data_IF_745936261728
#
_entry.id   IF_745936261728
#
_cell.length_a   1.000
_cell.length_b   1.000
_cell.length_c   1.000
_cell.angle_alpha   90.00
_cell.angle_beta   90.00
_cell.angle_gamma   90.00
#
_symmetry.space_group_name_H-M   'P 1'
#
loop_
_entity.id
_entity.type
_entity.pdbx_description
1 polymer ?
#
# COMPACT_ATOMS: atom_id res chain seq x y z
N UNK A 1 -18.96 25.03 -28.84
CA UNK A 1 -18.67 25.95 -28.40
C UNK A 1 -18.26 25.71 -26.47
N UNK A 2 -17.36 26.47 -25.97
CA UNK A 2 -17.06 26.00 -25.21
C UNK A 2 -17.69 26.41 -23.74
N UNK A 3 -18.45 25.95 -22.85
CA UNK A 3 -19.30 26.39 -22.05
C UNK A 3 -18.67 26.82 -20.72
N UNK A 4 -19.16 27.49 -20.28
CA UNK A 4 -18.56 28.16 -18.48
C UNK A 4 -19.12 27.12 -17.37
N UNK A 5 -17.76 26.67 -16.84
CA UNK A 5 -18.25 25.89 -15.39
C UNK A 5 -19.31 26.21 -14.45
N UNK A 6 -19.86 25.68 -13.77
CA UNK A 6 -21.39 25.88 -12.77
C UNK A 6 -20.56 26.54 -11.38
N UNK A 7 -19.79 25.58 -10.95
CA UNK A 7 -18.87 25.57 -9.56
C UNK A 7 -17.82 26.63 -9.86
N UNK A 8 -16.86 26.74 -10.86
CA UNK A 8 -15.97 27.37 -10.86
C UNK A 8 -15.41 27.96 -11.98
N UNK A 9 -16.60 29.47 -11.87
CA UNK A 9 -16.52 30.54 -12.66
C UNK A 9 -16.61 32.24 -12.04
N UNK A 10 -15.28 32.41 -11.40
CA UNK A 10 -15.54 33.46 -10.55
C UNK A 10 -15.03 34.80 -11.89
N UNK A 11 -16.15 35.74 -11.32
CA UNK A 11 -16.41 36.73 -11.83
C UNK A 11 -14.87 38.01 -11.98
N UNK A 12 -14.06 37.65 -10.56
CA UNK A 12 -12.70 38.42 -9.95
C UNK A 12 -11.65 37.66 -10.37
N UNK A 13 -12.18 36.51 -11.48
CA UNK A 13 -10.72 36.02 -11.74
C UNK A 13 -9.74 35.88 -12.60
N UNK A 14 -8.13 36.09 -12.69
CA UNK A 14 -7.63 37.26 -13.49
C UNK A 14 -6.89 35.99 -14.49
N UNK A 15 -7.55 34.83 -14.59
CA UNK A 15 -7.11 33.29 -15.78
C UNK A 15 -7.90 32.58 -16.15
N UNK A 16 -8.47 32.23 -17.10
CA UNK A 16 -9.51 31.65 -17.92
C UNK A 16 -8.81 30.30 -18.52
N UNK A 17 -8.95 29.45 -17.63
CA UNK A 17 -8.60 27.74 -17.88
C UNK A 17 -9.40 27.34 -18.77
N UNK A 18 -9.05 26.45 -20.12
CA UNK A 18 -9.71 25.68 -20.94
C UNK A 18 -9.90 24.64 -20.68
N UNK A 19 -10.86 23.52 -20.28
CA UNK A 19 -10.35 22.13 -20.35
C UNK A 19 -11.34 21.46 -21.09
N UNK A 20 -11.29 20.49 -21.97
CA UNK A 20 -12.32 20.31 -23.12
C UNK A 20 -13.21 21.51 -23.88
N UNK A 21 -14.46 21.32 -23.35
CA UNK A 21 -15.44 22.41 -23.94
C UNK A 21 -15.91 23.27 -22.89
N UNK A 22 -14.96 23.39 -21.47
CA UNK A 22 -15.61 24.10 -20.40
C UNK A 22 -14.79 24.96 -19.91
N UNK A 23 -14.83 26.20 -19.77
CA UNK A 23 -14.42 27.25 -19.48
C UNK A 23 -14.23 27.82 -17.82
N UNK A 24 -12.88 27.54 -16.98
CA UNK A 24 -12.98 27.63 -15.61
C UNK A 24 -12.26 29.40 -15.65
N UNK A 25 -13.27 30.28 -15.06
CA UNK A 25 -13.00 31.15 -14.74
C UNK A 25 -11.86 31.49 -13.28
N UNK A 26 -10.86 31.56 -13.04
CA UNK A 26 -9.88 31.08 -12.12
C UNK A 26 -9.25 32.18 -11.01
N UNK A 27 -8.47 31.83 -9.93
CA UNK A 27 -7.24 33.27 -9.30
C UNK A 27 -6.31 32.36 -9.43
N UNK A 28 -5.07 33.00 -10.48
CA UNK A 28 -3.80 32.99 -10.45
C UNK A 28 -2.69 32.62 -9.05
N UNK A 29 -3.39 33.51 -7.92
CA UNK A 29 -2.72 33.17 -6.60
C UNK A 29 -3.24 31.81 -6.15
N UNK A 30 -4.24 31.43 -6.43
CA UNK A 30 -4.68 30.31 -5.48
C UNK A 30 -4.05 28.86 -6.74
N UNK A 31 -3.96 29.41 -7.43
CA UNK A 31 -3.60 28.02 -8.16
C UNK A 31 -2.30 27.72 -8.53
N UNK A 32 -1.27 29.07 -8.19
CA UNK A 32 0.13 28.98 -7.91
C UNK A 32 0.74 28.19 -6.20
N UNK A 33 -0.39 28.98 -5.53
CA UNK A 33 -0.20 28.58 -4.09
C UNK A 33 -0.68 26.88 -3.98
N UNK A 34 -1.22 26.35 -4.83
CA UNK A 34 -1.68 25.08 -4.32
C UNK A 34 -1.22 24.10 -6.04
N UNK A 35 -0.02 24.78 -6.64
CA UNK A 35 0.71 24.13 -7.96
C UNK A 35 2.07 24.47 -8.33
N UNK A 36 3.01 24.05 -7.78
CA UNK A 36 4.55 24.71 -8.01
C UNK A 36 4.69 24.73 -10.00
N UNK A 37 3.86 24.02 -10.62
CA UNK A 37 3.72 24.34 -11.53
C UNK A 37 3.00 25.24 -12.51
N UNK A 38 2.11 25.63 -12.24
CA UNK A 38 1.17 26.64 -12.64
C UNK A 38 1.81 28.45 -11.99
N UNK A 39 2.57 28.35 -10.28
CA UNK A 39 3.76 28.97 -10.00
C UNK A 39 4.21 29.53 -11.23
N UNK A 40 5.30 28.60 -11.46
CA UNK A 40 5.99 28.40 -12.10
C UNK A 40 6.25 29.59 -13.91
N UNK A 41 4.66 28.65 -14.05
CA UNK A 41 4.36 29.32 -15.65
C UNK A 41 4.05 30.74 -15.39
N UNK A 42 3.41 30.81 -14.28
CA UNK A 42 2.71 32.18 -14.02
C UNK A 42 4.30 33.81 -14.26
N UNK A 43 5.06 32.80 -13.27
CA UNK A 43 6.16 33.32 -12.67
C UNK A 43 7.11 33.90 -13.81
N UNK A 44 7.42 32.82 -14.85
CA UNK A 44 7.94 33.06 -16.36
C UNK A 44 7.12 34.00 -17.14
N UNK A 45 6.11 34.27 -17.61
CA UNK A 45 4.81 34.81 -18.42
C UNK A 45 5.23 36.23 -17.58
N UNK A 46 5.12 36.62 -16.65
CA UNK A 46 5.25 38.23 -16.24
C UNK A 46 6.64 38.48 -16.25
N UNK A 47 7.81 37.84 -16.54
CA UNK A 47 9.02 38.63 -16.91
C UNK A 47 9.36 38.44 -17.96
N UNK A 48 8.51 38.23 -19.22
CA UNK A 48 8.52 37.96 -20.56
C UNK A 48 7.90 39.19 -21.18
N UNK A 49 7.03 40.01 -20.89
CA UNK A 49 6.04 40.82 -20.90
C UNK A 49 5.99 42.58 -20.35
N UNK A 50 6.85 43.26 -21.24
CA UNK A 50 6.86 44.69 -21.07
C UNK A 50 5.70 45.00 -22.16
N UNK A 51 4.56 44.81 -21.42
CA UNK A 51 3.51 45.95 -22.09
C UNK A 51 1.97 45.63 -21.33
N UNK A 52 0.99 46.24 -21.56
CA UNK A 52 -0.23 47.23 -20.77
C UNK A 52 -0.94 46.09 -20.84
N UNK A 53 -1.76 46.10 -19.79
CA UNK A 53 -2.80 46.32 -19.09
C UNK A 53 -3.89 45.32 -19.97
N UNK A 54 -4.37 44.07 -18.55
CA UNK A 54 -5.94 43.73 -18.33
C UNK A 54 -6.14 42.67 -19.90
N UNK A 55 -5.57 41.53 -19.75
CA UNK A 55 -6.08 40.40 -20.87
C UNK A 55 -5.92 39.22 -19.77
N UNK A 56 -7.09 38.77 -19.63
CA UNK A 56 -7.27 37.48 -19.16
C UNK A 56 -6.33 36.65 -20.05
N UNK A 57 -5.22 36.01 -18.80
CA UNK A 57 -4.67 35.20 -19.96
C UNK A 57 -5.25 33.34 -19.84
N UNK A 58 -5.86 33.13 -21.20
CA UNK A 58 -6.09 31.86 -22.06
C UNK A 58 -5.88 30.81 -22.26
N UNK A 59 -5.44 30.02 -21.02
CA UNK A 59 -4.83 28.90 -20.81
C UNK A 59 -5.82 27.47 -21.61
N UNK A 60 -5.18 26.98 -22.62
CA UNK A 60 -6.34 25.60 -22.64
C UNK A 60 -5.03 23.62 -22.36
N UNK A 61 -6.05 23.20 -21.28
CA UNK A 61 -5.34 22.38 -20.86
C UNK A 61 -5.76 20.95 -21.52
N UNK A 62 -4.44 20.32 -22.59
CA UNK A 62 -4.94 19.47 -23.58
C UNK A 62 -4.87 17.73 -23.04
N UNK A 63 -5.76 16.95 -22.75
CA UNK A 63 -5.61 15.61 -22.75
C UNK A 63 -6.30 15.39 -21.42
N UNK A 64 -7.08 16.30 -20.74
CA UNK A 64 -7.88 16.57 -19.11
C UNK A 64 -9.00 16.76 -19.64
N UNK A 65 -9.73 15.87 -18.62
CA UNK A 65 -11.43 15.74 -18.52
C UNK A 65 -12.16 17.22 -17.20
N UNK A 66 -12.85 17.77 -17.79
CA UNK A 66 -13.46 18.81 -17.11
C UNK A 66 -13.73 18.28 -15.50
N UNK A 67 -14.05 17.21 -15.72
CA UNK A 67 -14.99 17.09 -14.57
C UNK A 67 -13.57 16.38 -13.26
N UNK A 68 -12.56 15.63 -14.06
CA UNK A 68 -11.50 16.21 -13.03
C UNK A 68 -10.74 17.21 -12.93
N UNK A 69 -10.86 17.98 -13.44
CA UNK A 69 -10.58 19.11 -13.17
C UNK A 69 -11.19 19.76 -12.34
N UNK A 70 -12.36 20.03 -12.36
CA UNK A 70 -13.23 20.47 -10.81
C UNK A 70 -13.27 19.86 -9.96
N UNK A 71 -12.79 18.63 -10.03
CA UNK A 71 -12.51 17.92 -8.57
C UNK A 71 -11.79 18.44 -7.77
N UNK A 72 -10.36 18.81 -8.68
CA UNK A 72 -9.22 19.31 -8.07
C UNK A 72 -9.55 20.58 -7.83
N UNK A 73 -10.36 21.50 -8.66
CA UNK A 73 -10.45 22.73 -8.18
C UNK A 73 -11.58 23.12 -6.76
N UNK A 74 -12.59 21.50 -6.80
CA UNK A 74 -13.40 21.85 -5.33
C UNK A 74 -12.53 21.48 -4.04
N UNK A 75 -11.39 20.87 -4.39
CA UNK A 75 -10.42 20.38 -3.41
C UNK A 75 -9.74 21.35 -2.58
N UNK A 76 -9.09 22.20 -3.85
CA UNK A 76 -8.00 23.48 -3.28
C UNK A 76 -8.76 24.96 -3.01
N UNK A 77 -9.92 25.02 -3.80
CA UNK A 77 -10.76 25.99 -3.57
C UNK A 77 -11.42 26.33 -1.81
N UNK A 78 -11.92 27.55 -1.21
CA UNK A 78 -11.93 27.43 -0.15
C UNK A 78 -13.45 27.37 0.35
N UNK A 79 -14.07 27.76 -1.13
CA UNK A 79 -15.72 27.83 -0.95
C UNK A 79 -16.32 26.16 -1.41
N UNK A 80 -15.38 25.76 -1.41
CA UNK A 80 -16.33 24.20 -1.84
C UNK A 80 -15.13 23.17 -1.10
N UNK A 81 -15.59 22.01 -1.06
CA UNK A 81 -15.20 20.58 -0.76
C UNK A 81 -15.89 19.37 -1.04
N UNK A 82 -14.62 18.81 -1.75
CA UNK A 82 -14.64 17.42 -2.55
C UNK A 82 -14.04 16.51 -1.74
N UNK A 83 -14.28 15.32 -0.88
CA UNK A 83 -13.90 14.54 -0.46
C UNK A 83 -13.06 13.42 -1.36
N UNK A 84 -11.79 12.93 -0.80
CA UNK A 84 -11.37 12.04 -1.60
C UNK A 84 -11.47 10.76 -0.98
N UNK A 85 -12.17 10.10 -2.11
CA UNK A 85 -12.18 8.74 -2.21
C UNK A 85 -12.66 7.38 -2.82
N UNK A 86 -12.39 6.88 -2.64
CA UNK A 86 -11.79 5.39 -4.20
C UNK A 86 -12.36 6.23 -5.44
N UNK A 87 -13.41 6.22 -5.83
CA UNK A 87 -13.93 6.73 -6.66
C UNK A 87 -13.07 7.84 -7.74
N UNK A 88 -12.72 9.11 -6.97
CA UNK A 88 -11.77 10.06 -7.79
C UNK A 88 -10.29 10.37 -7.57
N UNK A 89 -9.84 9.19 -6.23
CA UNK A 89 -8.47 9.32 -5.88
C UNK A 89 -7.35 8.97 -7.06
N UNK A 90 -7.72 7.73 -8.00
CA UNK A 90 -7.01 8.01 -9.01
C UNK A 90 -6.70 8.77 -10.25
N UNK A 91 -8.02 9.70 -10.43
CA UNK A 91 -7.37 10.88 -11.47
C UNK A 91 -7.56 11.72 -10.37
N UNK A 92 -7.87 12.28 -9.35
CA UNK A 92 -7.11 13.27 -8.60
C UNK A 92 -5.65 13.31 -8.22
N UNK A 93 -5.28 12.29 -8.16
CA UNK A 93 -3.53 11.55 -7.89
C UNK A 93 -3.00 11.75 -9.08
N UNK A 94 -3.44 11.47 -10.41
CA UNK A 94 -2.76 11.66 -11.21
C UNK A 94 -2.81 12.76 -11.94
N UNK A 95 -3.69 13.93 -11.71
CA UNK A 95 -3.78 15.52 -11.89
C UNK A 95 -2.57 16.28 -10.89
N UNK A 96 -2.60 16.07 -9.79
CA UNK A 96 -1.71 16.54 -8.58
C UNK A 96 -0.34 16.21 -8.91
N UNK A 97 -0.41 14.71 -9.43
CA UNK A 97 0.98 14.64 -9.83
C UNK A 97 1.63 15.12 -11.03
N UNK A 98 1.19 15.55 -12.01
CA UNK A 98 1.26 16.12 -13.28
C UNK A 98 1.23 17.77 -13.31
N UNK A 99 0.59 18.46 -12.02
CA UNK A 99 0.65 19.39 -12.12
C UNK A 99 1.23 20.30 -11.00
N UNK A 100 2.20 18.91 -9.95
CA UNK A 100 2.90 19.39 -8.72
C UNK A 100 2.17 19.65 -7.79
N UNK A 101 1.49 19.26 -7.49
CA UNK A 101 -0.02 19.74 -6.21
C UNK A 101 0.40 18.93 -4.87
N UNK A 102 1.11 19.29 -4.43
CA UNK A 102 1.80 18.58 -3.23
C UNK A 102 0.94 18.12 -1.82
N UNK A 103 -0.10 19.34 -2.06
CA UNK A 103 -1.08 19.69 -0.50
C UNK A 103 -1.96 18.47 -1.04
N UNK A 104 -2.60 18.24 -2.64
CA UNK A 104 -3.43 17.20 -2.63
C UNK A 104 -2.99 15.89 -3.17
N UNK A 105 -1.71 15.96 -3.03
CA UNK A 105 -0.91 14.09 -3.16
C UNK A 105 -1.08 13.60 -2.01
N UNK A 106 -0.86 14.86 -0.89
CA UNK A 106 -0.38 14.44 0.37
C UNK A 106 -1.91 14.56 1.34
N UNK A 107 -3.10 15.12 0.62
CA UNK A 107 -4.58 14.62 0.94
C UNK A 107 -4.95 13.27 0.87
N UNK A 108 -4.32 12.45 -0.83
CA UNK A 108 -4.72 11.70 -1.13
C UNK A 108 -3.89 10.71 -0.46
N UNK A 109 -2.99 10.63 -0.41
CA UNK A 109 -1.80 10.16 0.81
C UNK A 109 -2.31 9.56 2.22
N UNK A 110 -3.10 10.30 2.89
CA UNK A 110 -3.74 9.91 3.86
C UNK A 110 -5.43 9.45 3.65
N UNK A 111 -5.99 9.81 2.92
CA UNK A 111 -6.93 9.34 2.16
C UNK A 111 -6.72 7.51 2.38
N UNK A 112 -5.58 7.59 1.50
CA UNK A 112 -5.15 5.83 0.87
C UNK A 112 -4.34 5.38 2.40
N UNK A 113 -3.91 5.79 3.45
CA UNK A 113 -3.26 5.17 4.64
C UNK A 113 -4.70 4.76 5.55
N UNK A 114 -5.37 5.54 5.44
CA UNK A 114 -6.50 5.59 6.22
C UNK A 114 -7.73 4.10 5.60
N UNK A 115 -7.77 4.33 4.60
CA UNK A 115 -8.83 3.03 3.61
C UNK A 115 -7.68 2.34 3.06
N UNK A 116 -6.78 2.00 2.60
CA UNK A 116 -5.74 0.94 2.36
C UNK A 116 -6.59 -0.40 2.20
N UNK A 117 -7.53 -0.82 3.47
CA UNK A 117 -7.92 -2.19 3.85
C UNK A 117 -8.88 -2.23 2.81
N UNK A 118 -9.96 -2.04 2.52
CA UNK A 118 -11.01 -1.36 1.59
C UNK A 118 -11.00 -2.15 0.06
N UNK A 119 -10.08 -1.14 -0.35
CA UNK A 119 -9.44 -1.90 -1.69
C UNK A 119 -7.47 -2.02 -2.09
N UNK A 120 -6.97 -3.09 -0.97
CA UNK A 120 -5.85 -3.17 -0.99
C UNK A 120 -4.79 -3.69 -2.09
N UNK A 121 -5.13 -3.89 -3.57
CA UNK A 121 -4.71 -4.18 -4.68
C UNK A 121 -4.71 -2.63 -5.44
N UNK A 122 -5.54 -1.62 -5.23
CA UNK A 122 -5.97 -0.27 -5.48
C UNK A 122 -4.53 0.42 -5.12
N UNK A 123 -4.88 0.40 -3.58
CA UNK A 123 -4.00 1.22 -2.66
C UNK A 123 -2.21 0.64 -2.97
N UNK A 124 -1.78 -0.33 -2.91
CA UNK A 124 -0.72 -0.81 -3.62
C UNK A 124 -0.10 -0.46 -4.86
N UNK A 125 -1.17 -0.12 -6.02
CA UNK A 125 -1.37 -0.02 -7.55
C UNK A 125 -0.87 1.40 -7.22
N UNK A 126 -1.65 2.50 -6.31
CA UNK A 126 -1.29 3.96 -6.34
C UNK A 126 -0.29 4.21 -5.61
N UNK A 127 -0.10 3.39 -4.92
CA UNK A 127 1.51 3.66 -3.77
C UNK A 127 2.82 3.06 -4.52
N UNK A 128 2.87 2.16 -5.40
CA UNK A 128 3.60 1.70 -6.31
C UNK A 128 3.92 3.02 -7.39
N UNK A 129 3.02 3.61 -8.12
CA UNK A 129 3.05 4.32 -9.13
C UNK A 129 3.72 5.99 -8.31
N UNK A 130 3.11 6.14 -7.14
CA UNK A 130 3.53 7.76 -6.55
C UNK A 130 4.70 7.26 -5.60
N UNK A 131 4.89 6.39 -5.27
CA UNK A 131 6.07 5.97 -4.05
C UNK A 131 5.67 6.12 -2.47
N UNK A 132 4.54 5.97 -2.65
CA UNK A 132 4.44 5.29 -1.09
C UNK A 132 4.24 4.62 -0.12
N UNK A 133 5.92 4.39 0.27
CA UNK A 133 6.60 3.27 0.71
C UNK A 133 5.91 2.30 1.73
N UNK A 134 5.15 3.65 3.19
CA UNK A 134 4.17 3.04 3.90
C UNK A 134 3.06 2.08 3.69
N UNK A 135 2.39 3.00 2.64
CA UNK A 135 1.10 2.16 2.12
C UNK A 135 1.36 0.82 0.51
N UNK A 136 2.33 1.48 0.52
CA UNK A 136 3.51 -0.32 -0.45
C UNK A 136 3.02 -1.40 0.28
N UNK A 137 4.20 -1.15 1.38
CA UNK A 137 4.47 -1.97 2.26
C UNK A 137 2.80 -2.51 2.94
N UNK A 138 2.10 -1.94 3.83
CA UNK A 138 0.71 -2.31 4.23
C UNK A 138 -0.17 -3.35 3.27
N UNK A 139 -0.13 -2.37 2.25
CA UNK A 139 -1.10 -2.95 1.25
C UNK A 139 -0.82 -3.95 0.74
N UNK A 140 0.79 -4.24 0.89
CA UNK A 140 1.29 -5.64 0.29
C UNK A 140 0.59 -6.77 0.78
N UNK A 141 1.04 -6.42 2.37
CA UNK A 141 0.85 -7.33 3.59
C UNK A 141 -0.78 -7.74 3.01
N UNK A 142 -1.49 -6.97 2.83
CA UNK A 142 -3.27 -7.65 1.97
C UNK A 142 -3.16 -8.67 1.02
N UNK A 143 -2.53 -7.95 0.27
CA UNK A 143 -2.50 -8.26 -1.57
C UNK A 143 -1.70 -9.85 -1.16
N UNK A 144 -0.59 -10.22 -0.50
CA UNK A 144 0.26 -11.50 -0.51
C UNK A 144 -0.78 -12.30 0.59
N UNK A 145 -1.69 -11.66 1.41
CA UNK A 145 -2.91 -12.64 2.36
C UNK A 145 -3.62 -13.83 1.32
N UNK A 146 -4.14 -12.96 0.16
CA UNK A 146 -5.00 -13.84 -0.76
C UNK A 146 -4.53 -13.33 -2.01
N UNK A 147 -3.05 -13.81 -2.25
CA UNK A 147 -2.62 -13.82 -3.64
C UNK A 147 -3.01 -14.28 -5.17
N UNK A 148 -3.22 -15.50 -4.62
CA UNK A 148 -3.93 -16.45 -6.33
C UNK A 148 -5.25 -15.10 -6.20
N UNK A 149 -6.21 -15.34 -5.54
CA UNK A 149 -7.05 -14.03 -6.00
C UNK A 149 -7.33 -12.39 -6.06
N UNK A 150 -5.80 -12.11 -6.01
CA UNK A 150 -5.65 -10.58 -6.44
C UNK A 150 -5.00 -10.93 -8.17
N UNK A 151 -3.94 -12.36 -8.07
CA UNK A 151 -3.60 -12.12 -8.81
C UNK A 151 -3.76 -12.73 -10.31
N UNK A 152 -5.38 -12.82 -10.59
CA UNK A 152 -6.31 -13.03 -11.72
C UNK A 152 -6.97 -11.70 -12.14
N UNK A 153 -7.06 -10.63 -11.28
CA UNK A 153 -7.51 -9.48 -11.57
C UNK A 153 -6.94 -8.67 -12.66
N UNK A 154 -7.69 -7.49 -12.99
CA UNK A 154 -7.36 -7.23 -14.25
C UNK A 154 -6.37 -5.79 -13.48
N UNK A 155 -6.70 -5.45 -12.74
CA UNK A 155 -5.76 -4.32 -11.87
C UNK A 155 -4.51 -4.72 -11.94
N UNK A 156 -4.18 -6.14 -11.49
CA UNK A 156 -2.75 -6.63 -11.12
C UNK A 156 -2.00 -6.34 -12.29
N UNK A 157 -2.59 -6.13 -13.53
CA UNK A 157 -2.04 -6.13 -14.78
C UNK A 157 -1.42 -4.49 -14.94
N UNK A 158 -1.73 -4.06 -13.78
CA UNK A 158 -1.61 -2.22 -13.98
C UNK A 158 -0.26 -2.28 -12.83
N UNK A 159 -0.09 -2.82 -12.15
CA UNK A 159 0.93 -2.63 -11.34
C UNK A 159 1.88 -3.03 -11.82
N UNK A 160 3.44 -2.08 -11.52
CA UNK A 160 5.03 -2.45 -12.06
C UNK A 160 5.37 -3.75 -12.44
N UNK A 161 6.16 -3.74 -13.21
CA UNK A 161 6.44 -5.30 -13.75
C UNK A 161 7.44 -5.66 -11.88
N UNK A 162 8.35 -4.84 -11.47
CA UNK A 162 9.12 -4.61 -10.09
C UNK A 162 7.93 -5.11 -9.05
N UNK A 163 7.05 -4.83 -9.10
CA UNK A 163 6.23 -5.05 -7.98
C UNK A 163 5.46 -6.59 -8.16
N UNK A 164 4.86 -6.56 -9.30
CA UNK A 164 4.40 -7.73 -9.65
C UNK A 164 5.31 -8.95 -9.30
N UNK A 165 6.69 -9.29 -10.12
CA UNK A 165 7.87 -9.88 -9.68
C UNK A 165 8.32 -10.23 -8.15
N UNK A 166 8.12 -9.14 -7.63
CA UNK A 166 8.07 -8.92 -5.92
C UNK A 166 7.24 -9.97 -5.16
N UNK A 167 5.93 -9.33 -5.27
CA UNK A 167 5.12 -10.29 -4.91
C UNK A 167 4.75 -11.74 -5.65
N UNK A 168 5.17 -12.00 -6.53
CA UNK A 168 4.88 -13.37 -6.97
C UNK A 168 6.29 -14.25 -6.34
N UNK A 169 7.15 -13.90 -6.25
CA UNK A 169 8.95 -13.95 -6.03
C UNK A 169 8.46 -14.40 -4.58
N UNK A 170 7.87 -13.48 -3.81
CA UNK A 170 7.26 -13.37 -2.08
C UNK A 170 6.76 -14.53 -1.91
N UNK A 171 5.46 -14.57 -2.85
CA UNK A 171 4.59 -15.75 -2.40
C UNK A 171 5.48 -16.79 -2.60
N UNK A 172 6.18 -17.31 -4.00
CA UNK A 172 6.14 -18.83 -4.34
C UNK A 172 7.56 -19.12 -3.54
N UNK A 173 8.26 -18.51 -2.53
CA UNK A 173 9.54 -18.62 -1.89
C UNK A 173 8.30 -18.93 -0.36
N UNK A 174 7.13 -18.31 -0.09
CA UNK A 174 6.45 -18.80 1.01
C UNK A 174 6.32 -20.62 0.67
N UNK A 175 5.51 -20.61 -0.88
CA UNK A 175 4.62 -21.78 -0.83
C UNK A 175 6.28 -23.15 -0.96
N UNK A 176 7.25 -22.51 -1.12
CA UNK A 176 8.27 -23.48 -1.25
C UNK A 176 8.82 -24.08 -0.07
N UNK A 177 8.87 -22.57 1.02
CA UNK A 177 8.59 -22.62 2.20
C UNK A 177 7.93 -24.07 2.88
N UNK A 178 6.71 -23.41 3.00
CA UNK A 178 5.64 -24.49 3.17
C UNK A 178 6.09 -25.89 3.02
N UNK A 179 6.06 -26.18 1.51
CA UNK A 179 6.72 -27.68 0.63
C UNK A 179 7.98 -28.14 1.48
N UNK A 180 8.97 -26.89 2.05
CA UNK A 180 9.89 -27.89 2.90
C UNK A 180 9.65 -27.60 4.47
N UNK A 181 8.67 -27.49 4.75
CA UNK A 181 8.45 -27.63 6.50
C UNK A 181 8.83 -29.08 7.24
N UNK A 182 8.44 -29.91 6.53
CA UNK A 182 8.51 -31.61 6.68
C UNK A 182 10.08 -32.09 7.23
N UNK A 183 10.72 -31.52 6.38
CA UNK A 183 12.03 -31.58 6.36
C UNK A 183 13.06 -30.77 7.29
N UNK A 184 12.26 -29.95 7.83
CA UNK A 184 13.18 -28.84 8.91
C UNK A 184 13.19 -29.63 10.32
N UNK A 185 14.73 -29.60 10.46
CA UNK A 185 15.00 -30.08 11.86
C UNK A 185 14.79 -28.70 12.90
N UNK A 186 13.41 -28.30 13.67
CA UNK A 186 13.65 -27.38 14.56
C UNK A 186 14.33 -27.40 15.92
N UNK A 187 14.94 -28.71 16.58
CA UNK A 187 15.58 -29.12 17.71
C UNK A 187 17.08 -28.58 17.67
N UNK A 188 17.44 -29.22 16.14
CA UNK A 188 18.67 -28.71 15.59
C UNK A 188 19.66 -27.12 16.32
N UNK A 189 20.94 -27.47 17.09
CA UNK A 189 21.21 -26.56 17.87
C UNK A 189 20.54 -25.54 19.15
N UNK A 190 19.02 -26.17 19.57
CA UNK A 190 18.58 -25.82 20.84
C UNK A 190 19.32 -25.90 22.05
N UNK A 191 19.32 -24.70 22.74
CA UNK A 191 20.04 -24.89 24.15
C UNK A 191 18.60 -24.80 25.43
N UNK A 192 18.72 -25.99 25.88
CA UNK A 192 17.62 -25.88 27.00
C UNK A 192 17.93 -25.40 28.00
N UNK A 193 16.99 -25.22 29.01
CA UNK A 193 17.36 -24.28 30.24
C UNK A 193 17.64 -25.34 31.56
N UNK A 194 18.63 -24.40 32.17
CA UNK A 194 19.24 -25.69 33.47
C UNK A 194 18.35 -26.22 34.46
N UNK A 195 17.09 -26.38 34.26
CA UNK A 195 15.72 -26.74 34.82
C UNK A 195 15.13 -27.94 34.02
N UNK A 196 16.02 -28.13 32.64
CA UNK A 196 15.58 -29.22 31.93
C UNK A 196 15.77 -30.53 32.41
N UNK A 197 14.94 -31.57 33.07
CA UNK A 197 15.76 -32.90 33.33
C UNK A 197 15.96 -33.97 32.60
N UNK A 198 15.51 -33.92 31.00
CA UNK A 198 15.88 -34.54 29.92
C UNK A 198 16.03 -33.97 28.65
N UNK A 199 16.64 -33.30 28.03
CA UNK A 199 16.73 -32.59 26.73
C UNK A 199 16.07 -33.20 25.27
N UNK A 200 16.71 -34.44 25.67
CA UNK A 200 16.39 -35.64 24.36
C UNK A 200 15.14 -36.04 24.23
N UNK A 201 14.05 -36.19 25.29
CA UNK A 201 13.18 -36.10 25.54
C UNK A 201 12.29 -35.44 25.50
N UNK A 202 12.52 -33.89 25.81
CA UNK A 202 12.15 -32.78 25.64
C UNK A 202 12.06 -32.38 24.39
N UNK A 203 13.19 -32.70 23.46
CA UNK A 203 13.33 -32.29 22.05
C UNK A 203 12.30 -33.40 21.02
N UNK A 204 12.33 -34.87 21.75
CA UNK A 204 11.16 -35.20 21.25
C UNK A 204 9.58 -35.05 20.85
N UNK A 205 9.28 -34.34 21.93
CA UNK A 205 8.05 -34.42 22.78
C UNK A 205 7.90 -32.61 21.38
N UNK A 206 8.54 -31.86 21.73
CA UNK A 206 8.56 -30.82 20.76
C UNK A 206 8.60 -30.87 19.22
N UNK A 207 9.52 -31.89 18.83
CA UNK A 207 9.36 -31.80 17.28
C UNK A 207 7.77 -32.85 17.23
N UNK A 208 7.60 -33.91 18.15
CA UNK A 208 5.55 -34.73 17.63
C UNK A 208 5.10 -33.13 17.68
N UNK A 209 5.23 -32.24 18.69
CA UNK A 209 3.90 -31.02 18.74
C UNK A 209 4.21 -30.00 17.51
N UNK A 210 5.50 -30.07 16.95
CA UNK A 210 5.84 -29.50 15.67
C UNK A 210 5.34 -30.12 14.30
N UNK A 211 5.74 -31.48 14.31
CA UNK A 211 4.77 -32.10 13.04
C UNK A 211 3.39 -31.91 13.06
N UNK A 212 2.49 -32.12 14.18
CA UNK A 212 1.30 -32.52 14.19
C UNK A 212 1.01 -30.90 13.32
N UNK A 213 1.68 -29.79 13.97
CA UNK A 213 1.33 -28.43 13.51
C UNK A 213 1.82 -28.57 11.82
N UNK A 214 2.43 -28.69 11.29
CA UNK A 214 2.95 -29.26 10.14
C UNK A 214 1.81 -29.67 9.41
N UNK A 215 1.29 -30.94 9.78
CA UNK A 215 0.27 -31.45 9.11
C UNK A 215 -1.32 -30.40 9.06
N UNK A 216 -1.55 -29.66 9.90
CA UNK A 216 -2.26 -28.81 10.00
C UNK A 216 -2.32 -27.98 8.36
N UNK A 217 -0.74 -27.32 8.49
CA UNK A 217 -0.66 -26.67 7.18
C UNK A 217 -0.28 -27.17 5.57
N UNK A 218 0.13 -28.20 5.53
CA UNK A 218 0.20 -28.79 4.35
C UNK A 218 -0.65 -30.35 5.05
N UNK A 219 -1.97 -30.01 4.51
CA UNK A 219 -3.03 -30.99 3.65
C UNK A 219 -2.34 -31.28 2.65
N UNK A 220 -2.15 -32.25 2.55
CA UNK A 220 -2.09 -33.30 0.88
C UNK A 220 -3.06 -33.77 0.33
N UNK A 221 -3.30 -34.11 -0.97
CA UNK A 221 -2.65 -32.75 -1.61
C UNK A 221 -2.95 -31.14 -1.47
N UNK A 222 -1.94 -30.75 -1.30
CA UNK A 222 -2.00 -29.15 -0.74
C UNK A 222 -3.29 -28.54 -1.28
N UNK A 223 -4.67 -28.24 -0.14
CA UNK A 223 -5.43 -27.63 -0.99
C UNK A 223 -5.35 -26.27 -1.46
N UNK A 224 -6.00 -26.46 -2.49
CA UNK A 224 -6.36 -25.33 -3.37
C UNK A 224 -6.99 -23.98 -2.90
N UNK A 225 -6.61 -22.88 -2.41
CA UNK A 225 -5.04 -22.19 -2.36
C UNK A 225 -4.56 -22.87 -1.17
N UNK A 226 -3.39 -22.88 -0.90
CA UNK A 226 -2.72 -22.98 0.30
C UNK A 226 -2.80 -22.13 1.24
N UNK A 227 -2.82 -22.16 2.31
CA UNK A 227 -3.03 -22.02 3.23
C UNK A 227 -2.74 -20.27 3.86
N UNK A 228 -3.48 -19.20 4.00
CA UNK A 228 -2.70 -18.03 4.40
C UNK A 228 -1.55 -17.93 5.25
N UNK A 229 -0.57 -16.78 4.77
CA UNK A 229 0.80 -16.92 5.38
C UNK A 229 0.58 -16.06 6.95
N UNK A 230 -0.74 -15.68 7.01
CA UNK A 230 -1.01 -14.74 8.78
C UNK A 230 -1.19 -15.96 9.31
N UNK A 231 -2.35 -17.05 8.91
CA UNK A 231 -3.16 -18.41 9.29
C UNK A 231 -1.57 -19.38 9.66
N UNK A 232 -0.65 -19.39 8.71
CA UNK A 232 0.52 -20.24 8.96
C UNK A 232 1.47 -20.03 9.79
N UNK A 233 1.39 -18.46 10.14
CA UNK A 233 2.40 -18.35 10.94
C UNK A 233 1.40 -18.12 12.34
N UNK A 234 0.19 -17.79 12.36
CA UNK A 234 -0.95 -18.43 13.93
C UNK A 234 -0.69 -19.74 14.25
N UNK A 235 -0.49 -20.49 13.47
CA UNK A 235 -0.51 -22.42 13.54
C UNK A 235 1.01 -22.32 14.77
N UNK A 236 1.96 -21.80 13.48
CA UNK A 236 3.30 -22.27 14.03
C UNK A 236 3.71 -21.96 15.29
N UNK A 237 3.39 -20.64 15.20
CA UNK A 237 3.68 -19.74 17.25
C UNK A 237 2.36 -19.91 18.16
N UNK A 238 1.67 -20.70 17.72
CA UNK A 238 0.41 -21.45 18.86
C UNK A 238 1.54 -22.12 20.01
N UNK A 239 1.50 -21.54 21.17
CA UNK A 239 2.25 -22.19 22.63
C UNK A 239 2.55 -23.74 22.58
N UNK A 240 3.14 -24.35 22.35
CA UNK A 240 3.32 -25.60 22.80
C UNK A 240 3.68 -26.40 24.30
N UNK A 241 3.44 -25.08 25.04
CA UNK A 241 3.73 -25.79 26.57
C UNK A 241 3.61 -24.30 27.34
N UNK A 242 4.17 -24.51 28.56
CA UNK A 242 3.75 -23.54 29.57
C UNK A 242 5.31 -23.68 30.42
N UNK A 243 6.50 -24.17 30.01
CA UNK A 243 7.80 -24.45 30.68
C UNK A 243 8.04 -23.03 30.55
N UNK A 244 9.19 -22.67 31.24
CA UNK A 244 10.52 -22.06 31.08
C UNK A 244 11.25 -22.18 29.52
N UNK A 245 11.50 -23.46 29.72
CA UNK A 245 12.28 -24.06 28.80
C UNK A 245 11.36 -24.13 27.15
N UNK A 246 9.83 -24.47 27.02
CA UNK A 246 9.43 -24.18 25.80
C UNK A 246 9.07 -22.87 25.34
N UNK A 247 9.02 -22.15 26.06
CA UNK A 247 9.13 -20.66 26.07
C UNK A 247 10.36 -20.08 25.51
N UNK A 248 11.56 -19.98 25.91
CA UNK A 248 12.85 -20.21 25.52
C UNK A 248 12.88 -20.73 23.94
N UNK A 249 12.47 -22.00 23.57
CA UNK A 249 12.93 -22.52 22.09
C UNK A 249 11.59 -22.11 21.56
N UNK A 250 10.22 -21.17 22.17
CA UNK A 250 9.37 -20.69 20.89
C UNK A 250 9.91 -19.52 20.87
N UNK A 251 10.29 -18.54 21.68
CA UNK A 251 10.87 -17.24 21.55
C UNK A 251 12.26 -16.88 20.47
N UNK A 252 13.50 -18.08 21.16
CA UNK A 252 14.23 -17.96 20.59
C UNK A 252 14.73 -18.59 19.37
N UNK A 253 14.42 -20.04 19.18
CA UNK A 253 15.00 -20.96 18.06
C UNK A 253 13.99 -21.22 17.14
N UNK A 254 12.66 -21.16 17.63
CA UNK A 254 11.69 -21.42 16.48
C UNK A 254 11.51 -20.24 15.70
N UNK A 255 11.59 -19.05 16.74
CA UNK A 255 11.47 -17.93 15.85
C UNK A 255 12.77 -17.69 14.81
N UNK A 256 13.89 -17.33 14.92
CA UNK A 256 14.70 -18.13 14.36
C UNK A 256 14.75 -18.78 13.11
N UNK A 257 14.64 -19.73 12.72
CA UNK A 257 14.46 -21.17 12.27
C UNK A 257 13.22 -20.46 11.46
N UNK A 258 12.14 -19.96 11.42
CA UNK A 258 10.77 -19.50 10.72
C UNK A 258 11.51 -18.55 10.10
N UNK A 259 11.93 -17.67 10.46
CA UNK A 259 12.44 -16.41 10.13
C UNK A 259 13.62 -16.83 8.84
N UNK A 260 14.42 -17.50 8.86
CA UNK A 260 15.00 -17.86 7.66
C UNK A 260 14.06 -18.72 6.67
N UNK A 261 13.48 -19.29 7.03
CA UNK A 261 12.39 -20.01 5.99
C UNK A 261 11.19 -19.56 5.23
N UNK A 262 10.96 -18.38 5.80
CA UNK A 262 9.13 -17.82 5.65
C UNK A 262 9.91 -16.48 5.21
N UNK A 263 11.23 -15.75 6.33
CA UNK A 263 11.61 -14.74 6.05
C UNK A 263 10.39 -13.81 7.23
N UNK A 264 10.61 -12.25 7.53
CA UNK A 264 9.89 -11.51 8.54
C UNK A 264 8.20 -11.76 8.30
N UNK A 265 7.81 -11.82 9.26
CA UNK A 265 6.06 -11.09 9.30
C UNK A 265 6.21 -10.47 10.29
N UNK A 266 5.14 -9.04 9.71
CA UNK A 266 5.07 -8.34 10.50
C UNK A 266 3.52 -7.63 10.86
N UNK A 267 2.74 -7.34 11.39
CA UNK A 267 1.41 -6.71 11.77
C UNK A 267 0.99 -5.11 11.05
N UNK A 268 -0.36 -5.24 10.74
CA UNK A 268 -0.21 -3.93 10.58
C UNK A 268 -0.42 -2.67 11.17
N UNK A 269 0.35 -1.84 10.51
CA UNK A 269 0.72 -0.77 11.78
C UNK A 269 -0.57 -0.04 12.68
N UNK A 270 -1.52 -0.01 11.70
CA UNK A 270 -2.74 0.07 12.45
C UNK A 270 -3.57 -0.45 13.81
N UNK A 271 -2.63 -2.00 13.50
CA UNK A 271 -3.56 -3.06 14.89
C UNK A 271 -2.53 -3.48 15.47
N UNK A 272 -1.38 -2.62 14.93
CA UNK A 272 -0.05 -2.87 16.50
C UNK A 272 -0.29 -3.17 17.91
N UNK A 273 -1.26 -2.57 18.43
CA UNK A 273 -1.88 -2.15 19.80
C UNK A 273 -2.96 -2.90 20.01
N UNK A 274 -3.28 -4.18 19.24
CA UNK A 274 -4.67 -5.04 19.46
C UNK A 274 -3.96 -6.25 20.18
N UNK A 275 -4.93 -6.62 20.99
CA UNK A 275 -4.12 -7.71 21.73
C UNK A 275 -3.63 -8.64 21.18
N UNK A 276 -4.98 -9.21 20.05
CA UNK A 276 -4.10 -9.79 19.10
C UNK A 276 -4.15 -9.38 17.52
N UNK A 277 -3.35 -9.60 17.01
CA UNK A 277 -2.84 -8.85 15.59
C UNK A 277 -2.17 -10.10 14.48
N UNK A 278 -2.77 -10.36 13.37
CA UNK A 278 -2.17 -10.96 12.73
C UNK A 278 -0.71 -10.28 12.42
N UNK A 279 0.21 -11.26 11.74
CA UNK A 279 1.10 -11.10 10.88
C UNK A 279 1.55 -11.60 9.86
N UNK A 280 2.05 -10.58 9.02
CA UNK A 280 2.04 -10.78 7.26
C UNK A 280 2.76 -10.94 6.52
N UNK A 281 3.13 -11.75 5.48
CA UNK A 281 4.34 -11.52 4.85
C UNK A 281 4.10 -9.97 3.68
N UNK A 282 5.23 -9.51 3.69
CA UNK A 282 5.03 -8.14 2.74
C UNK A 282 6.49 -8.00 1.59
N UNK A 283 6.06 -6.98 1.24
CA UNK A 283 6.77 -6.66 0.14
C UNK A 283 7.47 -5.09 0.50
N UNK A 284 9.00 -4.33 0.16
CA UNK A 284 9.10 -3.54 0.29
C UNK A 284 9.38 -2.53 -0.64
N UNK A 285 9.16 -1.64 -1.04
CA UNK A 285 9.60 -0.92 -2.58
C UNK A 285 11.14 -0.25 -2.25
N UNK A 286 11.76 -0.49 -3.26
CA UNK A 286 13.45 -1.06 -3.83
C UNK A 286 13.45 0.79 -3.77
#
# INVERSE_FOLDING_TARGET
>A
MSKKNLLHYYPDGDILIIVEDTMFCLHRNIMALASKFFQDMFTCASASSDDNGSNLTGLTLEGESALTFENVLSHIYPNTYLPIDWKNVTEILRLADKYIMDSVVSAAKTFLEREFRKEPLCALYLADRYLFKDIYKEASKLVLETFPDYKIKSTFRELSIQTRNALTNRYLEYTDALGKLNKVDFTSGYLHCTECLNSINHNREINEKLVNKVRQIQVLPLPLPPISPSTTQKILFQSIGSTTCDNQFMIHQLSRKLQKHFGTFEPLECKKHKKEHKFYLFIELG
#
